data_IF_910531866181
#
_entry.id   IF_910531866181
#
_cell.length_a   1.000
_cell.length_b   1.000
_cell.length_c   1.000
_cell.angle_alpha   90.00
_cell.angle_beta   90.00
_cell.angle_gamma   90.00
#
_symmetry.space_group_name_H-M   'P 1'
#
loop_
_entity.id
_entity.type
_entity.pdbx_description
1 polymer ?
#
# COMPACT_ATOMS: atom_id res chain seq x y z
N UNK A 1 5.61 -1.22 -40.00
CA UNK A 1 5.34 -1.08 -38.51
C UNK A 1 4.41 -1.84 -38.31
N UNK A 2 4.46 -2.80 -37.47
CA UNK A 2 3.21 -3.12 -36.72
C UNK A 2 3.40 -3.18 -35.42
N UNK A 3 2.02 -2.95 -35.09
CA UNK A 3 1.70 -2.69 -33.64
C UNK A 3 2.64 -3.65 -32.50
N UNK A 4 3.34 -3.49 -31.63
CA UNK A 4 3.83 -4.40 -30.43
C UNK A 4 2.62 -4.45 -29.60
N UNK A 5 1.72 -5.43 -29.80
CA UNK A 5 0.93 -5.48 -29.18
C UNK A 5 1.55 -6.56 -27.70
N UNK A 6 2.41 -5.71 -27.02
CA UNK A 6 2.82 -5.95 -25.50
C UNK A 6 2.02 -6.58 -24.88
N UNK A 7 1.53 -8.21 -25.21
CA UNK A 7 0.30 -8.72 -24.39
C UNK A 7 0.16 -8.31 -23.06
N UNK A 8 -0.75 -7.89 -23.14
CA UNK A 8 -1.41 -7.64 -21.60
C UNK A 8 -1.71 -8.45 -20.66
N UNK A 9 -0.40 -8.82 -19.70
CA UNK A 9 -0.08 -9.89 -18.79
C UNK A 9 -1.57 -9.74 -17.91
N UNK A 10 -2.18 -10.85 -17.84
CA UNK A 10 -3.47 -10.89 -17.27
C UNK A 10 -3.26 -10.67 -15.26
N UNK A 11 -3.27 -9.68 -14.95
CA UNK A 11 -2.87 -9.47 -13.65
C UNK A 11 -4.20 -10.19 -12.46
N UNK A 12 -3.49 -10.93 -11.57
CA UNK A 12 -4.12 -11.52 -10.91
C UNK A 12 -4.98 -10.94 -10.28
N UNK A 13 -6.16 -11.57 -9.44
CA UNK A 13 -6.72 -10.99 -8.40
C UNK A 13 -6.28 -10.25 -7.28
N UNK A 14 -5.27 -11.11 -6.63
CA UNK A 14 -4.70 -10.22 -5.62
C UNK A 14 -3.88 -9.10 -6.35
N UNK A 15 -2.69 -9.23 -7.28
CA UNK A 15 -2.24 -8.18 -7.51
C UNK A 15 -3.65 -6.62 -8.06
N UNK A 16 -4.14 -6.96 -8.45
CA UNK A 16 -5.55 -5.72 -8.69
C UNK A 16 -6.03 -5.26 -7.29
N UNK A 17 -6.34 -5.72 -6.54
CA UNK A 17 -6.62 -5.71 -5.38
C UNK A 17 -5.16 -4.74 -4.42
N UNK A 18 -3.85 -5.43 -4.74
CA UNK A 18 -2.81 -4.25 -4.51
C UNK A 18 -2.73 -3.20 -5.11
N UNK A 19 -3.06 -2.93 -6.44
CA UNK A 19 -3.04 -1.72 -7.31
C UNK A 19 -4.07 -1.08 -6.69
N UNK A 20 -5.76 -1.89 -6.68
CA UNK A 20 -6.40 -0.75 -6.11
C UNK A 20 -6.14 0.09 -4.87
N UNK A 21 -5.51 -0.50 -3.60
CA UNK A 21 -5.42 -0.23 -2.55
C UNK A 21 -4.37 0.76 -2.76
N UNK A 22 -3.09 0.98 -3.57
CA UNK A 22 -1.88 1.74 -3.86
C UNK A 22 -2.77 3.19 -4.38
N UNK A 23 -3.92 2.99 -5.33
CA UNK A 23 -4.62 3.95 -6.12
C UNK A 23 -5.30 4.63 -4.92
N UNK A 24 -5.91 4.04 -4.02
CA UNK A 24 -6.78 3.97 -3.20
C UNK A 24 -5.82 5.59 -2.67
N UNK A 25 -4.96 5.57 -1.57
CA UNK A 25 -4.06 6.15 -1.19
C UNK A 25 -3.61 7.31 -2.07
N UNK A 26 -3.88 6.94 -3.20
CA UNK A 26 -3.19 8.19 -4.01
C UNK A 26 -4.28 9.13 -4.27
N UNK A 27 -5.56 8.50 -4.34
CA UNK A 27 -6.90 9.31 -4.52
C UNK A 27 -7.19 9.93 -3.38
N UNK A 28 -6.85 9.64 -1.77
CA UNK A 28 -7.12 10.14 -0.49
C UNK A 28 -6.72 11.17 -0.53
N UNK A 29 -4.90 10.99 -0.55
CA UNK A 29 -3.97 12.37 -0.46
C UNK A 29 -3.78 13.26 -1.25
N UNK A 30 -5.05 13.19 -2.67
CA UNK A 30 -5.45 14.53 -2.98
C UNK A 30 -6.42 15.53 -2.70
N UNK A 31 -7.02 15.06 -1.61
CA UNK A 31 -8.01 15.63 -1.01
C UNK A 31 -7.58 16.41 0.45
N UNK A 32 -6.07 16.44 0.22
CA UNK A 32 -5.37 16.97 1.92
C UNK A 32 -4.74 18.54 1.16
N UNK A 33 -3.62 18.58 1.95
CA UNK A 33 -3.19 19.68 1.50
C UNK A 33 -2.38 19.80 0.60
N UNK A 34 -1.51 20.44 0.20
CA UNK A 34 -0.11 19.97 -1.08
C UNK A 34 0.96 19.34 -0.27
N UNK A 35 1.05 20.07 0.43
CA UNK A 35 2.22 19.32 1.47
C UNK A 35 1.58 18.43 2.21
N UNK A 36 0.65 17.78 3.05
CA UNK A 36 0.27 16.46 3.36
C UNK A 36 0.37 15.92 2.18
N UNK A 37 0.04 15.61 0.93
CA UNK A 37 -0.38 15.27 -0.17
C UNK A 37 1.22 14.62 -0.52
N UNK A 38 2.10 15.66 -0.98
CA UNK A 38 3.54 14.98 -1.02
C UNK A 38 4.17 14.02 0.03
N UNK A 39 3.65 14.26 1.31
CA UNK A 39 4.33 13.10 2.12
C UNK A 39 3.85 12.13 2.11
N UNK A 40 2.48 11.84 2.07
CA UNK A 40 1.56 11.00 1.87
C UNK A 40 2.00 9.93 0.79
N UNK A 41 1.72 10.32 -0.70
CA UNK A 41 2.42 9.90 -1.52
C UNK A 41 3.78 8.87 -1.58
N UNK A 42 4.84 10.42 -1.19
CA UNK A 42 6.10 9.47 -0.87
C UNK A 42 5.90 8.62 -0.27
N UNK A 43 5.63 8.51 1.23
CA UNK A 43 5.90 7.64 1.92
C UNK A 43 4.77 5.87 1.81
N UNK A 44 3.75 6.57 1.11
CA UNK A 44 2.87 5.11 0.51
C UNK A 44 4.02 4.36 -0.77
N UNK A 45 4.44 5.48 -1.32
CA UNK A 45 4.89 4.65 -2.71
C UNK A 45 6.20 4.18 -2.38
N UNK A 46 7.09 4.76 -1.17
CA UNK A 46 8.27 4.23 -0.45
C UNK A 46 7.59 2.35 0.28
N UNK A 47 6.44 2.51 1.01
CA UNK A 47 6.25 1.01 1.63
C UNK A 47 6.31 -0.05 0.74
N UNK A 48 5.23 0.45 -0.43
CA UNK A 48 4.60 -0.44 -1.40
C UNK A 48 6.13 -0.95 -2.05
N UNK A 49 6.73 -0.26 -2.64
CA UNK A 49 8.02 -0.30 -3.12
C UNK A 49 9.00 -1.79 -2.14
N UNK A 50 8.91 -1.09 -0.62
CA UNK A 50 9.42 -1.70 0.44
C UNK A 50 9.03 -3.37 0.17
N UNK A 51 7.43 -3.66 0.57
CA UNK A 51 6.79 -4.71 0.54
C UNK A 51 7.02 -5.60 -0.78
N UNK A 52 7.17 -5.04 -2.05
CA UNK A 52 7.26 -5.25 -3.41
C UNK A 52 8.58 -6.14 -3.10
N UNK A 53 9.52 -5.64 -2.78
CA UNK A 53 11.03 -6.46 -2.15
C UNK A 53 10.94 -7.00 -1.45
N UNK A 54 10.24 -7.15 -0.28
CA UNK A 54 10.80 -8.14 0.97
C UNK A 54 9.78 -9.36 1.17
N UNK A 55 8.45 -9.11 0.59
CA UNK A 55 7.74 -9.94 0.79
C UNK A 55 7.52 -10.84 -0.51
N UNK A 56 7.18 -12.05 0.11
CA UNK A 56 7.43 -13.57 -1.56
C UNK A 56 6.08 -13.41 -1.89
N UNK A 57 6.18 -13.47 -3.19
CA UNK A 57 4.91 -12.90 -4.20
C UNK A 57 4.25 -14.25 -3.85
N UNK A 58 4.55 -15.61 -3.36
CA UNK A 58 3.89 -16.48 -2.83
C UNK A 58 3.04 -17.14 -1.58
N UNK A 59 3.31 -15.79 -0.62
CA UNK A 59 3.17 -16.09 0.69
C UNK A 59 2.00 -15.08 0.82
N UNK A 60 0.40 -15.44 0.24
CA UNK A 60 -0.68 -15.00 0.15
C UNK A 60 -1.40 -14.95 1.43
N UNK A 61 -1.07 -15.63 2.37
CA UNK A 61 -1.62 -15.24 3.69
C UNK A 61 -1.19 -13.82 4.32
N UNK A 62 0.22 -13.54 4.03
CA UNK A 62 0.84 -12.07 4.81
C UNK A 62 0.29 -11.16 3.63
N UNK A 63 0.46 -11.13 2.45
CA UNK A 63 -0.22 -10.37 1.44
C UNK A 63 -1.34 -9.99 1.77
N UNK A 64 -2.22 -10.74 1.77
CA UNK A 64 -4.05 -11.03 2.50
C UNK A 64 -3.69 -10.21 3.88
N UNK A 65 -3.03 -10.19 4.64
CA UNK A 65 -3.12 -9.47 6.17
C UNK A 65 -2.88 -7.64 5.51
N UNK A 66 -1.57 -7.28 4.37
CA UNK A 66 -0.82 -6.50 4.53
C UNK A 66 -2.41 -5.87 3.88
N UNK A 67 -3.20 -6.41 2.87
CA UNK A 67 -4.24 -5.61 2.13
C UNK A 67 -5.47 -5.62 2.96
N UNK A 68 -5.77 -6.25 4.16
CA UNK A 68 -6.38 -5.83 5.19
C UNK A 68 -6.12 -4.68 6.04
N UNK A 69 -5.20 -4.55 6.81
CA UNK A 69 -4.41 -3.59 7.03
C UNK A 69 -4.39 -2.45 6.61
N UNK A 70 -4.12 -2.12 4.91
CA UNK A 70 -3.75 -0.96 4.48
C UNK A 70 -5.54 -0.45 4.04
N UNK A 71 -6.49 -1.13 4.13
CA UNK A 71 -8.04 -0.69 3.49
C UNK A 71 -8.20 -0.25 4.95
N UNK A 72 -7.92 -0.43 6.06
CA UNK A 72 -8.46 -0.31 7.35
C UNK A 72 -7.58 1.45 7.05
N UNK A 73 -6.27 1.03 7.29
CA UNK A 73 -5.24 2.53 7.23
C UNK A 73 -5.99 3.70 6.24
N UNK A 74 -6.36 3.40 5.09
CA UNK A 74 -6.94 3.84 3.63
C UNK A 74 -8.16 4.17 4.17
N UNK A 75 -8.90 3.74 5.44
CA UNK A 75 -10.57 4.22 5.46
C UNK A 75 -9.99 5.43 6.34
N UNK A 76 -9.31 5.22 7.39
CA UNK A 76 -8.56 6.22 8.23
C UNK A 76 -8.33 7.27 7.46
N UNK A 77 -7.03 7.33 6.89
CA UNK A 77 -6.84 8.49 5.91
C UNK A 77 -8.17 9.47 5.58
N UNK A 78 -8.92 8.69 5.14
CA UNK A 78 -10.53 9.53 3.83
C UNK A 78 -11.32 9.88 5.15
N UNK A 79 -11.34 9.40 7.06
CA UNK A 79 -11.65 10.38 7.77
C UNK A 79 -11.29 12.22 7.70
N UNK A 80 -12.10 12.85 8.11
CA UNK A 80 -12.21 13.95 7.98
C UNK A 80 -11.69 14.39 9.08
N UNK A 81 -11.20 13.87 10.02
CA UNK A 81 -10.59 14.04 11.65
C UNK A 81 -9.25 13.89 11.24
N UNK A 82 -8.66 12.90 10.54
CA UNK A 82 -7.19 12.46 10.50
C UNK A 82 -6.30 13.42 10.04
N UNK A 83 -6.17 14.51 10.66
CA UNK A 83 -4.93 15.81 9.93
C UNK A 83 -3.49 15.02 10.06
N UNK A 84 -3.15 14.65 8.89
CA UNK A 84 -1.78 14.56 8.73
C UNK A 84 -1.06 13.47 9.02
N UNK A 85 0.29 13.40 8.43
CA UNK A 85 0.82 12.11 8.39
C UNK A 85 1.07 11.65 9.81
N UNK A 86 1.08 12.11 10.69
CA UNK A 86 1.67 11.99 11.86
C UNK A 86 0.48 10.39 12.27
N UNK A 87 -0.39 10.60 12.11
CA UNK A 87 -1.52 9.62 12.55
C UNK A 87 -0.99 8.64 11.25
N UNK A 88 -0.89 8.24 10.18
CA UNK A 88 -0.29 7.26 9.62
C UNK A 88 0.71 6.67 10.21
N UNK A 89 2.07 7.41 10.36
CA UNK A 89 2.96 6.68 10.46
C UNK A 89 3.23 5.85 11.90
N UNK A 90 2.06 6.06 13.10
CA UNK A 90 1.78 5.31 14.39
C UNK A 90 1.05 3.54 13.83
N UNK A 91 0.36 3.92 12.44
CA UNK A 91 -0.56 2.80 12.12
C UNK A 91 0.57 2.12 10.88
N UNK A 92 1.70 2.27 10.51
CA UNK A 92 2.49 1.90 9.64
C UNK A 92 3.80 1.30 10.17
N UNK A 93 3.95 1.79 11.74
CA UNK A 93 5.19 1.27 12.25
C UNK A 93 5.38 -0.19 12.62
N UNK A 94 4.04 -0.95 12.83
CA UNK A 94 3.73 -2.06 13.19
C UNK A 94 4.18 -3.10 12.22
N UNK A 95 5.69 -3.26 11.72
CA UNK A 95 6.55 -4.34 11.15
C UNK A 95 7.46 -4.77 11.73
N UNK A 96 7.30 -5.58 12.90
CA UNK A 96 8.09 -5.93 13.17
C UNK A 96 7.34 -7.36 13.06
N UNK A 97 8.32 -8.11 12.32
CA UNK A 97 8.25 -9.79 11.70
C UNK A 97 8.71 -10.17 13.21
N UNK A 98 8.05 -10.54 14.42
CA UNK A 98 8.48 -11.41 15.07
C UNK A 98 9.86 -12.53 14.84
N UNK A 99 11.15 -12.39 14.74
CA UNK A 99 11.91 -13.30 14.72
C UNK A 99 12.15 -14.59 15.62
N UNK A 100 11.01 -15.06 15.85
CA UNK A 100 11.20 -15.96 16.97
C UNK A 100 10.12 -16.74 16.73
N UNK A 101 10.95 -18.52 15.71
CA UNK A 101 10.37 -19.44 16.58
C UNK A 101 11.11 -19.92 15.22
N UNK A 102 12.43 -20.55 15.07
CA UNK A 102 13.20 -21.58 14.54
C UNK A 102 13.90 -21.94 16.07
N UNK A 103 13.36 -22.85 16.60
CA UNK A 103 13.90 -23.90 17.76
C UNK A 103 13.84 -25.31 17.08
#
# INVERSE_FOLDING_TARGET
MGPSTGGRTRLSGMQKQVLTLYRGFLRAARSKSTEDRRQIESFVSAEFRRNSKQVDRKNFIYIEYLLRRGKKQLEQLNSPDTVGLSSMNATFSETEIPKTKLR
#
